data_IF_118966858058
#
_entry.id   IF_118966858058
#
_cell.length_a   1.000
_cell.length_b   1.000
_cell.length_c   1.000
_cell.angle_alpha   90.00
_cell.angle_beta   90.00
_cell.angle_gamma   90.00
#
_symmetry.space_group_name_H-M   'P 1'
#
loop_
_entity.id
_entity.type
_entity.pdbx_description
1 polymer ?
#
# COMPACT_ATOMS: atom_id res chain seq x y z
N UNK A 1 -26.15 6.48 -1.93
CA UNK A 1 -24.62 5.63 -1.88
C UNK A 1 -24.05 6.41 -1.52
N UNK A 2 -23.03 5.30 -0.44
CA UNK A 2 -21.82 6.00 0.29
C UNK A 2 -20.54 6.95 -0.36
N UNK A 3 -20.43 7.82 -0.04
CA UNK A 3 -19.13 8.08 -0.76
C UNK A 3 -17.93 7.57 -1.05
N UNK A 4 -17.27 7.25 -2.00
CA UNK A 4 -15.74 6.13 -2.09
C UNK A 4 -14.91 6.83 -0.88
N UNK A 5 -14.08 6.05 -0.47
CA UNK A 5 -12.99 6.29 0.17
C UNK A 5 -12.06 6.41 -0.27
N UNK A 6 -11.44 7.70 0.27
CA UNK A 6 -10.29 8.59 -0.03
C UNK A 6 -8.82 7.82 0.43
N UNK A 7 -8.41 7.25 -0.76
CA UNK A 7 -7.22 6.56 -0.04
C UNK A 7 -5.66 7.36 -0.05
N UNK A 8 -5.19 7.76 1.05
CA UNK A 8 -3.93 8.50 1.55
C UNK A 8 -2.75 7.31 1.90
N UNK A 9 -2.92 6.37 2.19
CA UNK A 9 -2.13 5.51 2.65
C UNK A 9 -2.21 4.02 2.46
N UNK A 10 -1.47 3.50 1.74
CA UNK A 10 -1.46 1.87 1.57
C UNK A 10 0.29 1.46 2.19
N UNK A 11 0.02 0.38 3.00
CA UNK A 11 0.34 -0.17 3.36
C UNK A 11 0.75 -1.23 3.23
N UNK A 12 2.51 -1.54 2.77
CA UNK A 12 2.47 -3.24 2.18
C UNK A 12 3.08 -3.57 3.61
N UNK A 13 2.30 -4.70 4.16
CA UNK A 13 2.97 -5.56 5.54
C UNK A 13 3.84 -6.96 5.35
N UNK A 14 4.56 -6.98 6.25
CA UNK A 14 5.25 -8.17 7.01
C UNK A 14 5.13 -8.51 7.68
N UNK A 15 5.51 -9.95 8.39
CA UNK A 15 5.48 -10.08 10.07
C UNK A 15 6.99 -9.60 10.30
N UNK A 16 6.83 -9.38 11.93
CA UNK A 16 8.03 -8.93 12.35
C UNK A 16 9.94 -9.81 12.22
N UNK A 17 9.31 -10.75 12.11
CA UNK A 17 10.12 -12.01 12.15
C UNK A 17 11.79 -11.86 10.97
N UNK A 18 10.99 -11.51 10.18
CA UNK A 18 12.08 -11.34 9.54
C UNK A 18 11.24 -10.48 8.06
N UNK A 19 11.87 -9.09 7.16
CA UNK A 19 11.69 -8.68 5.83
C UNK A 19 11.56 -9.59 5.10
N UNK A 20 11.11 -10.36 4.45
CA UNK A 20 11.21 -11.08 2.78
C UNK A 20 11.79 -10.02 2.06
N UNK A 21 12.94 -10.32 1.12
CA UNK A 21 13.92 -9.59 -0.28
C UNK A 21 12.56 -9.95 -0.93
N UNK A 22 11.84 -11.12 -1.02
CA UNK A 22 10.67 -10.79 -2.21
C UNK A 22 9.70 -9.88 -1.87
N UNK A 23 9.85 -9.33 -0.29
CA UNK A 23 8.44 -8.61 -0.45
C UNK A 23 8.83 -7.00 -0.38
N UNK A 24 10.33 -6.60 -0.20
CA UNK A 24 10.82 -5.34 -0.30
C UNK A 24 10.42 -5.39 -1.83
N UNK A 25 10.84 -6.09 -2.89
CA UNK A 25 10.19 -5.84 -3.91
C UNK A 25 8.68 -5.60 -4.47
N UNK A 26 8.15 -6.32 -4.12
CA UNK A 26 6.40 -5.91 -3.93
C UNK A 26 6.38 -4.58 -3.87
N UNK A 27 6.68 -4.19 -2.37
CA UNK A 27 6.57 -2.40 -1.80
C UNK A 27 7.35 -1.54 -2.45
N UNK A 28 8.44 -1.91 -3.78
CA UNK A 28 8.95 -1.24 -4.64
C UNK A 28 8.21 -1.20 -6.11
N UNK A 29 7.23 -1.88 -6.47
CA UNK A 29 6.45 -2.07 -7.18
C UNK A 29 5.09 -1.36 -6.74
N UNK A 30 4.78 -1.61 -6.20
CA UNK A 30 3.31 -0.89 -5.61
C UNK A 30 4.17 0.91 -5.70
N UNK A 31 5.19 1.22 -4.91
CA UNK A 31 5.74 2.45 -4.73
C UNK A 31 5.51 2.96 -6.63
N UNK A 32 5.97 2.17 -7.24
CA UNK A 32 6.61 3.00 -8.62
C UNK A 32 5.01 2.73 -9.65
N UNK A 33 4.27 1.92 -9.30
CA UNK A 33 2.83 1.93 -10.34
C UNK A 33 2.42 3.05 -9.48
N UNK A 34 1.97 3.44 -8.29
CA UNK A 34 1.51 4.99 -7.39
C UNK A 34 2.09 5.63 -8.42
N UNK A 35 3.44 6.07 -8.19
CA UNK A 35 4.02 7.31 -8.65
C UNK A 35 3.67 7.44 -9.93
N UNK A 36 4.00 6.52 -10.77
CA UNK A 36 4.25 6.45 -12.44
C UNK A 36 2.29 7.00 -12.62
N UNK A 37 1.60 6.68 -11.96
CA UNK A 37 -0.28 7.27 -12.44
C UNK A 37 -0.06 8.91 -11.41
N UNK A 38 0.76 9.02 -10.91
CA UNK A 38 0.49 10.14 -10.48
C UNK A 38 -0.51 10.84 -9.24
N UNK A 39 -0.41 9.52 -8.36
CA UNK A 39 -1.34 9.67 -7.58
C UNK A 39 -0.94 10.45 -6.20
N UNK A 40 -1.46 10.97 -5.78
CA UNK A 40 -1.01 11.79 -3.58
C UNK A 40 -1.19 10.39 -2.76
N UNK A 41 -0.97 9.18 -3.06
CA UNK A 41 -0.66 8.29 -1.66
C UNK A 41 0.80 7.70 -1.85
N UNK A 42 0.78 7.75 -0.61
CA UNK A 42 1.72 7.25 0.44
C UNK A 42 2.10 5.97 0.69
N UNK A 43 3.32 4.99 -0.04
CA UNK A 43 3.27 3.22 0.30
C UNK A 43 4.26 3.41 1.19
N UNK A 44 3.73 2.37 2.18
CA UNK A 44 4.84 2.31 3.04
C UNK A 44 4.89 1.11 3.05
N UNK A 45 6.03 0.50 4.06
CA UNK A 45 6.52 -0.84 4.45
C UNK A 45 6.52 -1.05 6.18
N UNK A 46 5.73 -1.54 6.27
CA UNK A 46 5.31 -1.67 8.18
C UNK A 46 5.29 -3.06 8.20
N UNK A 47 5.84 -3.19 9.69
CA UNK A 47 5.19 -5.26 10.05
C UNK A 47 3.82 -5.09 10.55
N UNK A 48 2.88 -6.00 10.18
CA UNK A 48 1.83 -6.49 10.77
C UNK A 48 1.44 -5.64 12.02
N UNK A 49 2.75 -5.98 12.93
CA UNK A 49 2.41 -5.95 14.71
C UNK A 49 2.58 -4.15 14.72
N UNK A 50 3.09 -3.44 13.24
CA UNK A 50 2.91 -1.73 13.96
C UNK A 50 2.87 -1.22 12.86
N UNK A 51 1.27 -1.67 12.11
CA UNK A 51 0.53 -1.10 11.29
C UNK A 51 0.11 0.66 12.01
N UNK A 52 0.42 1.63 10.64
CA UNK A 52 -0.18 3.40 11.63
C UNK A 52 -1.45 2.82 11.74
N UNK A 53 -1.73 4.04 12.53
CA UNK A 53 -3.23 4.19 13.15
C UNK A 53 -4.15 4.69 11.77
N UNK A 54 -3.87 4.76 10.80
CA UNK A 54 -4.86 5.16 9.37
C UNK A 54 -3.90 4.59 8.45
N UNK A 55 -4.68 4.00 7.72
CA UNK A 55 -4.15 3.36 6.37
C UNK A 55 -5.83 3.00 5.75
N UNK A 56 -5.24 2.81 4.07
CA UNK A 56 -7.04 2.64 3.78
C UNK A 56 -6.84 1.13 2.68
N UNK A 57 -5.55 0.96 2.62
CA UNK A 57 -5.29 -0.35 1.69
C UNK A 57 -4.45 -1.30 2.77
N UNK A 58 -3.84 -2.33 2.63
CA UNK A 58 -3.67 -3.16 3.53
C UNK A 58 -2.59 -4.28 2.51
N UNK A 59 -1.46 -4.05 1.90
CA UNK A 59 -1.18 -5.47 1.03
C UNK A 59 -0.28 -6.26 1.82
N UNK A 60 -0.63 -7.47 1.66
CA UNK A 60 0.13 -8.52 2.73
C UNK A 60 0.73 -9.42 1.72
N UNK A 61 1.34 -10.89 1.96
CA UNK A 61 1.51 -12.06 1.78
C UNK A 61 0.38 -12.66 1.46
N UNK A 62 0.08 -13.96 0.70
CA UNK A 62 -0.78 -14.45 1.17
C UNK A 62 -1.09 -15.45 2.12
N UNK A 63 -0.25 -16.25 2.71
CA UNK A 63 -0.14 -16.53 3.78
C UNK A 63 -0.66 -15.57 5.47
N UNK A 64 -0.50 -14.10 4.76
CA UNK A 64 -1.15 -13.52 6.17
C UNK A 64 -2.27 -12.87 6.07
N UNK A 65 -3.05 -13.57 4.51
CA UNK A 65 -4.69 -12.58 4.26
C UNK A 65 -5.83 -12.71 5.37
N UNK A 66 -5.70 -13.90 5.92
CA UNK A 66 -6.62 -13.87 7.15
C UNK A 66 -6.90 -13.02 7.84
N UNK A 67 -5.62 -12.79 8.47
CA UNK A 67 -4.72 -11.97 9.58
C UNK A 67 -4.90 -11.05 9.41
N UNK A 68 -4.26 -10.47 8.04
CA UNK A 68 -4.76 -8.89 8.28
C UNK A 68 -6.04 -8.59 7.90
N UNK A 69 -6.85 -9.40 7.30
CA UNK A 69 -8.35 -9.29 7.26
C UNK A 69 -9.44 -9.01 8.63
N UNK A 70 -8.73 -9.59 9.56
CA UNK A 70 -8.77 -9.43 10.93
C UNK A 70 -8.35 -8.27 11.58
N UNK A 71 -7.23 -7.56 11.05
CA UNK A 71 -6.52 -6.52 11.46
C UNK A 71 -7.07 -4.91 10.72
N UNK A 72 -7.41 -5.09 9.55
CA UNK A 72 -7.46 -3.76 8.60
C UNK A 72 -8.63 -3.48 8.70
N UNK A 73 -9.62 -3.74 9.69
CA UNK A 73 -11.08 -3.18 9.89
C UNK A 73 -11.83 -3.06 8.73
N UNK A 74 -11.92 -1.50 8.56
CA UNK A 74 -12.44 -1.25 7.38
C UNK A 74 -11.42 -1.05 5.83
N UNK A 75 -10.34 -1.02 6.31
CA UNK A 75 -9.36 -1.53 5.29
C UNK A 75 -9.24 -2.31 4.19
N UNK A 76 -9.10 -1.76 2.85
CA UNK A 76 -8.82 -2.57 1.82
C UNK A 76 -7.30 -3.93 1.98
N UNK A 77 -8.27 -5.18 2.06
CA UNK A 77 -7.02 -5.81 2.34
C UNK A 77 -6.75 -6.41 0.57
N UNK A 78 -5.40 -6.46 0.30
CA UNK A 78 -4.94 -7.08 -1.04
C UNK A 78 -3.27 -8.12 -0.79
N UNK A 79 -4.12 -9.12 -0.88
CA UNK A 79 -3.15 -10.52 -0.81
C UNK A 79 -2.66 -10.63 -2.19
N UNK A 80 -1.12 -10.73 -2.13
CA UNK A 80 -0.44 -10.68 -3.26
C UNK A 80 0.49 -11.11 -3.14
N UNK A 81 1.26 -12.23 -4.53
CA UNK A 81 2.54 -12.68 -4.29
C UNK A 81 3.83 -11.49 -5.04
N UNK A 82 4.84 -11.36 -5.24
CA UNK A 82 5.97 -11.06 -5.96
C UNK A 82 6.06 -11.22 -7.08
N UNK A 83 5.22 -12.22 -7.59
CA UNK A 83 5.39 -12.23 -9.12
C UNK A 83 3.69 -11.83 -9.35
N UNK A 84 2.46 -11.07 -9.00
CA UNK A 84 0.99 -10.60 -9.38
C UNK A 84 1.48 -9.13 -8.97
N UNK A 85 2.60 -8.90 -8.14
CA UNK A 85 2.23 -7.62 -7.39
C UNK A 85 2.38 -6.18 -8.62
N UNK A 86 2.96 -6.37 -9.56
CA UNK A 86 2.98 -5.31 -10.74
C UNK A 86 1.24 -5.31 -10.72
N UNK A 87 1.05 -6.41 -11.49
CA UNK A 87 -0.69 -6.96 -12.03
C UNK A 87 -1.58 -5.96 -10.41
N UNK A 88 -1.87 -6.12 -9.55
CA UNK A 88 -2.16 -5.99 -8.45
C UNK A 88 -2.61 -4.29 -8.02
N UNK A 89 -0.94 -3.82 -8.44
CA UNK A 89 -1.27 -2.22 -7.83
C UNK A 89 -1.42 -1.74 -9.31
N UNK A 90 -1.58 -2.29 -10.42
CA UNK A 90 -2.85 -1.57 -12.02
C UNK A 90 -3.37 -1.79 -11.52
N UNK A 91 -4.57 -2.80 -11.08
CA UNK A 91 -5.70 -2.74 -11.13
C UNK A 91 -6.20 -1.81 -9.99
N UNK A 92 -5.50 -2.22 -8.61
CA UNK A 92 -5.40 -0.72 -7.34
C UNK A 92 -5.35 0.52 -8.18
N UNK A 93 -4.82 1.08 -9.16
CA UNK A 93 -4.84 2.35 -9.85
C UNK A 93 -5.74 2.69 -10.63
N UNK A 94 -6.35 1.36 -11.33
CA UNK A 94 -7.53 1.66 -12.07
C UNK A 94 -8.93 1.75 -11.56
N UNK A 95 -8.79 1.04 -10.24
CA UNK A 95 -10.27 1.01 -9.56
C UNK A 95 -9.99 2.98 -8.54
N UNK A 96 -8.92 3.29 -8.17
CA UNK A 96 -8.49 4.68 -8.16
C UNK A 96 -9.45 5.64 -8.75
N UNK A 97 -8.59 5.51 -9.89
CA UNK A 97 -8.95 6.07 -11.16
C UNK A 97 -10.65 5.93 -11.23
N UNK A 98 -11.55 4.83 -11.83
CA UNK A 98 -12.24 4.90 -11.61
C UNK A 98 -13.54 5.35 -10.65
N UNK A 99 -13.03 5.60 -9.32
CA UNK A 99 -13.91 6.22 -8.47
C UNK A 99 -14.93 5.51 -7.82
N UNK A 100 -15.67 4.47 -7.75
CA UNK A 100 -16.26 3.45 -7.96
C UNK A 100 -16.32 3.50 -5.78
N UNK A 101 -15.50 2.77 -5.52
CA UNK A 101 -15.32 2.30 -3.74
C UNK A 101 -14.06 3.13 -3.27
N UNK A 102 -13.04 3.02 -4.41
CA UNK A 102 -12.05 3.83 -3.39
C UNK A 102 -11.38 4.72 -4.55
N UNK A 103 -11.09 6.15 -3.73
CA UNK A 103 -10.20 7.38 -4.58
C UNK A 103 -9.04 7.58 -4.32
N UNK A 104 -8.57 8.31 -5.35
CA UNK A 104 -7.41 9.09 -4.66
C UNK A 104 -7.05 10.44 -5.51
N UNK A 105 -6.29 11.30 -4.46
CA UNK A 105 -5.73 12.67 -5.26
C UNK A 105 -5.05 12.31 -6.08
N UNK A 106 -4.95 13.71 -7.10
CA UNK A 106 -3.87 13.29 -7.75
C UNK A 106 -2.30 14.43 -7.51
N UNK A 107 -1.74 14.38 -7.39
CA UNK A 107 -0.36 14.77 -7.40
C UNK A 107 -0.39 16.26 -8.53
N UNK A 108 -0.24 17.49 -7.30
CA UNK A 108 0.04 18.96 -8.54
C UNK A 108 1.37 18.76 -9.22
N UNK A 109 1.18 19.28 -10.41
CA UNK A 109 2.88 19.38 -10.64
C UNK A 109 3.68 20.70 -9.97
N UNK A 110 4.46 20.29 -9.16
CA UNK A 110 5.67 20.59 -8.35
C UNK A 110 5.70 20.01 -6.67
N UNK A 111 4.59 19.34 -7.12
CA UNK A 111 4.51 18.93 -4.76
C UNK A 111 5.84 17.79 -4.94
N UNK A 112 6.02 17.89 -3.86
CA UNK A 112 6.95 17.19 -3.54
C UNK A 112 6.93 15.52 -3.27
N UNK A 113 7.52 14.90 -3.10
CA UNK A 113 7.57 13.52 -3.15
C UNK A 113 7.35 13.35 -1.52
N UNK A 114 6.28 12.87 -0.95
CA UNK A 114 6.08 12.27 0.14
C UNK A 114 6.27 10.95 0.52
N UNK A 115 7.93 10.99 0.98
CA UNK A 115 9.32 10.10 0.90
C UNK A 115 9.04 10.14 2.88
N UNK A 116 8.98 9.07 3.02
CA UNK A 116 9.18 9.05 4.67
C UNK A 116 9.97 7.59 4.90
N UNK A 117 11.55 8.04 5.69
CA UNK A 117 12.58 7.50 6.00
C UNK A 117 11.91 7.00 7.14
N UNK A 118 11.80 5.99 7.40
CA UNK A 118 11.58 5.26 8.85
C UNK A 118 13.37 4.84 8.96
N UNK A 119 14.20 5.89 9.73
CA UNK A 119 15.01 5.61 9.64
C UNK A 119 15.67 4.27 10.12
N UNK A 120 16.41 3.33 9.75
CA UNK A 120 17.66 2.48 9.89
C UNK A 120 18.99 3.39 10.58
N UNK A 121 19.61 3.44 11.88
CA UNK A 121 20.67 4.10 12.31
C UNK A 121 21.14 2.83 11.84
N UNK A 122 22.33 3.41 11.08
CA UNK A 122 23.00 1.79 10.81
C UNK A 122 24.48 2.55 11.60
N UNK A 123 24.54 1.46 12.48
CA UNK A 123 25.92 0.95 13.29
C UNK A 123 26.42 0.13 12.87
#
# INVERSE_FOLDING_TARGET
>A
MPSPTLVRTIVCSYTREELPAAWLAVFRRFERVIERAGLRVRVRLDPLEELPERFEVLVVPEELRERAESLAGVARVIATTRTDATTAANDLVRELQAGATLTAERRRPGEPKIVVHRGTEIL
#
